data_IF_246930934493
#
_entry.id   IF_246930934493
#
_cell.length_a   1.000
_cell.length_b   1.000
_cell.length_c   1.000
_cell.angle_alpha   90.00
_cell.angle_beta   90.00
_cell.angle_gamma   90.00
#
_symmetry.space_group_name_H-M   'P 1'
#
loop_
_entity.id
_entity.type
_entity.pdbx_description
1 polymer ?
#
# COMPACT_ATOMS: atom_id res chain seq x y z
N UNK A 1 -16.11 30.80 -8.74
CA UNK A 1 -16.55 29.50 -7.68
C UNK A 1 -15.15 29.32 -7.20
N UNK A 2 -14.95 29.05 -5.92
CA UNK A 2 -13.89 28.72 -4.68
C UNK A 2 -14.38 27.29 -4.41
N UNK A 3 -13.03 26.68 -4.72
CA UNK A 3 -13.08 25.36 -4.22
C UNK A 3 -11.93 24.94 -3.31
N UNK A 4 -12.64 24.64 -2.28
CA UNK A 4 -11.80 24.57 -0.86
C UNK A 4 -12.12 23.42 0.12
N UNK A 5 -12.88 22.46 -1.13
CA UNK A 5 -13.70 21.67 -0.31
C UNK A 5 -13.88 20.45 -0.91
N UNK A 6 -14.46 18.76 -0.81
CA UNK A 6 -14.85 18.07 -1.99
C UNK A 6 -15.96 17.94 -2.48
N UNK A 7 -16.76 18.70 -1.60
CA UNK A 7 -18.18 19.19 -1.91
C UNK A 7 -18.39 20.05 -2.91
N UNK A 8 -17.43 21.12 -2.79
CA UNK A 8 -17.19 22.12 -3.70
C UNK A 8 -16.77 21.95 -5.00
N UNK A 9 -15.51 20.44 -4.81
CA UNK A 9 -15.28 20.32 -6.14
C UNK A 9 -16.30 18.73 -6.90
N UNK A 10 -17.35 17.96 -5.87
CA UNK A 10 -18.26 17.53 -6.68
C UNK A 10 -19.30 18.71 -6.67
N UNK A 11 -19.83 19.52 -7.06
CA UNK A 11 -20.53 19.81 -7.10
C UNK A 11 -20.17 21.19 -8.76
N UNK A 12 -19.03 21.49 -8.43
CA UNK A 12 -18.53 21.88 -9.80
C UNK A 12 -18.23 20.75 -11.22
N UNK A 13 -18.13 19.41 -10.40
CA UNK A 13 -18.20 18.34 -11.47
C UNK A 13 -19.30 17.89 -12.26
N UNK A 14 -20.66 18.14 -11.11
CA UNK A 14 -21.84 17.96 -11.65
C UNK A 14 -22.39 19.22 -13.07
N UNK A 15 -21.88 20.30 -12.43
CA UNK A 15 -22.35 21.33 -13.25
C UNK A 15 -21.45 21.39 -14.45
N UNK A 16 -20.24 20.73 -14.55
CA UNK A 16 -19.60 20.68 -15.96
C UNK A 16 -20.60 19.72 -16.69
N UNK A 17 -20.39 18.37 -15.87
CA UNK A 17 -21.14 17.31 -16.78
C UNK A 17 -22.35 17.63 -17.51
N UNK A 18 -23.43 18.37 -16.86
CA UNK A 18 -24.39 18.85 -17.07
C UNK A 18 -24.89 20.00 -18.30
N UNK A 19 -23.13 20.19 -18.54
CA UNK A 19 -23.01 21.67 -19.89
C UNK A 19 -23.55 23.11 -19.00
N UNK A 20 -23.43 23.02 -17.91
CA UNK A 20 -24.19 24.28 -17.36
C UNK A 20 -22.62 25.61 -17.54
N UNK A 21 -22.61 26.19 -17.49
CA UNK A 21 -21.07 27.50 -17.67
C UNK A 21 -21.08 27.24 -16.22
N UNK A 22 -19.70 27.49 -16.33
CA UNK A 22 -18.78 27.68 -15.34
C UNK A 22 -17.92 28.44 -15.10
N UNK A 23 -17.54 29.34 -14.36
CA UNK A 23 -16.72 30.44 -13.94
C UNK A 23 -15.61 29.78 -13.44
N UNK A 24 -14.21 30.11 -14.26
CA UNK A 24 -13.33 29.73 -13.56
C UNK A 24 -13.05 29.58 -12.27
N UNK A 25 -12.57 28.42 -11.74
CA UNK A 25 -12.50 28.30 -9.98
C UNK A 25 -11.37 29.10 -10.08
N UNK A 26 -11.28 29.22 -8.90
CA UNK A 26 -10.34 29.79 -7.67
C UNK A 26 -9.87 28.41 -6.97
N UNK A 27 -8.93 27.54 -6.76
CA UNK A 27 -8.51 26.37 -5.56
C UNK A 27 -7.78 26.75 -4.29
N UNK A 28 -8.49 26.57 -3.48
CA UNK A 28 -7.67 27.00 -1.98
C UNK A 28 -8.03 26.10 -1.21
N UNK A 29 -6.79 25.47 -0.85
CA UNK A 29 -6.34 24.55 0.35
C UNK A 29 -7.15 22.93 -0.47
N UNK A 30 -7.20 23.10 -1.84
CA UNK A 30 -7.80 21.79 -2.19
C UNK A 30 -7.29 21.19 -3.39
N UNK A 31 -7.18 20.13 -3.71
CA UNK A 31 -7.61 18.70 -3.05
C UNK A 31 -6.24 18.59 -1.74
N UNK A 32 -6.47 18.19 -0.41
CA UNK A 32 -5.56 17.97 0.48
C UNK A 32 -5.80 16.28 0.78
N UNK A 33 -4.56 15.65 0.85
CA UNK A 33 -4.46 14.28 1.22
C UNK A 33 -4.17 14.17 2.78
N UNK A 34 -5.13 14.26 3.83
CA UNK A 34 -5.11 13.45 4.62
C UNK A 34 -4.64 12.42 5.71
N UNK A 35 -3.21 11.71 5.56
CA UNK A 35 -2.93 10.12 6.15
C UNK A 35 -2.67 10.18 7.41
N UNK A 36 -2.94 9.49 8.25
CA UNK A 36 -2.63 9.20 9.60
C UNK A 36 -2.24 7.82 10.06
N UNK A 37 -0.93 7.68 10.30
CA UNK A 37 -0.67 6.25 10.88
C UNK A 37 -0.72 6.15 12.41
N UNK A 38 -1.05 4.97 12.90
CA UNK A 38 -0.98 5.53 14.63
C UNK A 38 0.15 3.76 14.86
N UNK A 39 0.92 3.40 15.92
CA UNK A 39 1.73 2.47 16.15
C UNK A 39 2.88 2.74 16.70
N UNK A 40 3.62 2.27 17.80
CA UNK A 40 5.29 2.51 18.24
C UNK A 40 6.10 2.78 16.99
N UNK A 41 6.21 2.47 16.10
CA UNK A 41 7.11 2.88 14.86
C UNK A 41 7.08 4.16 14.34
N UNK A 42 5.82 4.59 14.49
CA UNK A 42 5.43 5.81 13.68
C UNK A 42 5.55 7.20 14.37
N UNK A 43 6.95 7.40 14.67
CA UNK A 43 7.07 8.74 15.41
C UNK A 43 7.48 9.90 14.42
N UNK A 44 6.32 10.44 13.72
CA UNK A 44 6.92 11.46 12.51
C UNK A 44 8.22 10.81 11.68
N UNK A 45 7.47 9.65 11.32
CA UNK A 45 8.55 8.89 10.37
C UNK A 45 7.47 8.30 9.32
N UNK A 46 8.36 8.32 7.78
CA UNK A 46 7.99 7.24 6.70
C UNK A 46 9.04 6.23 6.44
N UNK A 47 8.20 5.21 6.33
CA UNK A 47 9.79 4.25 5.68
C UNK A 47 9.43 3.96 3.86
N UNK A 48 10.45 3.72 3.40
CA UNK A 48 11.02 4.03 2.23
C UNK A 48 9.72 3.17 1.36
N UNK A 49 8.93 2.42 1.69
CA UNK A 49 7.74 2.17 0.74
C UNK A 49 6.51 2.90 0.77
N UNK A 50 6.43 3.65 1.85
CA UNK A 50 5.08 4.71 2.32
C UNK A 50 5.60 6.16 1.13
N UNK A 51 6.95 6.29 1.56
CA UNK A 51 7.83 7.37 0.34
C UNK A 51 7.75 6.70 -1.19
N UNK A 52 8.13 5.85 -1.19
CA UNK A 52 8.16 5.57 -3.07
C UNK A 52 6.60 5.89 -3.44
N UNK A 53 5.32 5.24 -2.50
CA UNK A 53 4.06 5.17 -3.15
C UNK A 53 3.61 6.72 -3.17
N UNK A 54 3.84 7.73 -2.30
CA UNK A 54 3.93 9.22 -2.58
C UNK A 54 4.58 9.79 -4.01
N UNK A 55 5.45 8.99 -4.19
CA UNK A 55 6.57 9.54 -5.66
C UNK A 55 5.44 8.78 -6.69
N UNK A 56 4.79 7.62 -6.95
CA UNK A 56 4.21 7.18 -7.34
C UNK A 56 2.42 7.64 -8.02
N UNK A 57 2.35 8.66 -6.72
CA UNK A 57 1.30 9.86 -6.84
C UNK A 57 1.54 10.61 -7.64
N UNK A 58 3.19 11.41 -7.51
CA UNK A 58 3.41 12.73 -8.14
C UNK A 58 3.93 12.36 -9.77
N UNK A 59 3.75 10.54 -10.16
CA UNK A 59 4.18 10.10 -11.47
C UNK A 59 2.70 10.27 -12.37
N UNK A 60 1.38 9.70 -11.35
CA UNK A 60 0.00 9.83 -11.72
C UNK A 60 -0.54 11.19 -12.27
N UNK A 61 -0.06 11.87 -11.50
CA UNK A 61 -0.32 13.24 -11.81
C UNK A 61 0.81 14.26 -13.00
N UNK A 62 1.68 13.80 -13.07
CA UNK A 62 2.85 14.11 -14.12
C UNK A 62 2.40 13.48 -15.62
N UNK A 63 2.02 12.16 -15.30
CA UNK A 63 1.62 11.33 -16.66
C UNK A 63 0.31 11.94 -17.15
N UNK A 64 -1.25 12.13 -16.19
CA UNK A 64 -2.25 12.81 -16.93
C UNK A 64 -2.29 13.99 -16.95
N UNK A 65 -1.02 14.82 -16.65
CA UNK A 65 -1.22 16.57 -17.25
C UNK A 65 -0.46 15.91 -18.87
N UNK A 66 0.46 15.33 -19.03
CA UNK A 66 1.32 14.89 -20.32
C UNK A 66 0.02 14.62 -21.46
N UNK A 67 -0.71 13.82 -20.53
CA UNK A 67 -2.02 13.65 -21.79
C UNK A 67 -2.54 14.51 -22.25
N UNK A 68 -3.10 15.31 -21.03
CA UNK A 68 -3.81 16.24 -21.46
C UNK A 68 -3.46 17.98 -22.42
N UNK A 69 -2.03 18.19 -21.43
CA UNK A 69 -1.31 19.17 -22.36
C UNK A 69 -0.33 18.40 -24.10
N UNK A 70 -0.21 17.48 -23.90
CA UNK A 70 0.59 16.80 -25.17
C UNK A 70 0.00 15.44 -25.47
N UNK A 71 -0.76 15.22 -25.37
CA UNK A 71 -1.58 13.72 -25.75
C UNK A 71 -1.05 12.49 -25.65
N UNK A 72 0.22 12.45 -24.78
CA UNK A 72 0.93 11.58 -24.47
C UNK A 72 1.08 10.78 -22.73
N UNK A 73 0.54 9.67 -22.60
CA UNK A 73 0.98 9.47 -21.18
C UNK A 73 2.43 8.67 -20.46
N UNK A 74 3.12 9.92 -21.11
CA UNK A 74 4.45 9.81 -20.96
C UNK A 74 4.96 10.97 -19.87
N UNK A 75 5.72 10.95 -19.10
CA UNK A 75 6.19 12.48 -18.09
C UNK A 75 7.39 13.01 -18.94
N UNK A 76 8.20 11.98 -19.78
CA UNK A 76 9.58 12.79 -20.76
C UNK A 76 9.19 13.45 -21.69
N UNK A 77 7.80 13.75 -21.79
CA UNK A 77 6.65 14.69 -22.82
C UNK A 77 7.00 16.24 -22.16
N UNK A 78 6.89 16.51 -20.45
CA UNK A 78 6.83 17.18 -19.82
C UNK A 78 8.10 18.27 -20.04
N UNK A 79 7.69 19.74 -19.82
CA UNK A 79 9.15 20.84 -20.14
C UNK A 79 9.51 20.39 -18.44
N UNK A 80 10.71 21.12 -18.42
CA UNK A 80 11.01 21.62 -17.04
C UNK A 80 10.40 22.17 -16.01
N UNK A 81 9.50 23.61 -16.38
CA UNK A 81 9.03 24.65 -16.39
C UNK A 81 7.41 23.62 -15.80
N UNK A 82 6.80 22.82 -16.12
CA UNK A 82 5.53 21.89 -15.99
C UNK A 82 5.99 21.03 -15.31
N UNK A 83 6.84 20.11 -15.29
CA UNK A 83 7.50 19.04 -13.99
C UNK A 83 7.43 19.70 -12.87
N UNK A 84 7.86 21.16 -12.55
CA UNK A 84 8.35 22.15 -11.26
C UNK A 84 6.87 22.48 -11.21
N UNK A 85 6.36 22.92 -11.66
CA UNK A 85 4.58 23.34 -11.75
C UNK A 85 3.86 22.16 -10.88
N UNK A 86 4.56 20.96 -11.08
CA UNK A 86 3.75 19.48 -10.52
C UNK A 86 4.45 18.60 -9.21
N UNK A 87 5.30 19.45 -8.36
CA UNK A 87 5.81 19.33 -7.66
C UNK A 87 4.95 19.50 -5.82
N UNK A 88 4.84 18.66 -5.29
CA UNK A 88 4.10 19.04 -3.80
C UNK A 88 4.77 18.46 -2.91
N UNK A 89 4.22 19.31 -1.20
CA UNK A 89 5.00 18.93 -0.48
C UNK A 89 3.70 18.03 0.69
N UNK A 90 4.73 17.37 1.18
CA UNK A 90 3.88 16.56 2.17
C UNK A 90 4.83 17.14 3.52
N UNK A 91 4.07 17.34 4.20
CA UNK A 91 4.22 18.03 5.98
C UNK A 91 4.07 16.47 6.76
N UNK A 92 5.14 16.08 7.44
CA UNK A 92 4.80 14.76 8.48
C UNK A 92 4.77 15.76 9.81
N UNK A 93 3.44 15.80 10.83
CA UNK A 93 3.10 16.41 11.95
C UNK A 93 3.80 15.93 12.85
N UNK A 94 4.59 16.81 14.25
CA UNK A 94 5.44 16.32 15.07
C UNK A 94 4.25 15.50 15.97
N UNK A 95 4.93 14.20 16.77
CA UNK A 95 3.86 13.28 17.61
C UNK A 95 3.26 12.63 17.23
N UNK A 96 2.53 12.47 15.79
CA UNK A 96 2.06 11.81 15.21
C UNK A 96 2.22 11.92 13.63
N UNK A 97 2.52 10.34 13.19
CA UNK A 97 2.82 9.92 11.61
C UNK A 97 1.66 10.66 11.08
N UNK A 98 1.07 12.06 11.16
CA UNK A 98 0.15 12.60 10.01
C UNK A 98 0.99 13.12 9.12
N UNK A 99 0.22 12.91 8.27
CA UNK A 99 1.13 13.31 6.49
C UNK A 99 -0.46 14.25 6.01
N UNK A 100 -0.19 15.31 5.75
CA UNK A 100 -0.84 16.33 5.08
C UNK A 100 0.05 16.33 3.62
N UNK A 101 -0.53 16.15 3.02
CA UNK A 101 -0.09 16.82 1.91
C UNK A 101 -1.21 17.57 0.59
N UNK A 102 -0.47 18.30 0.24
CA UNK A 102 -1.13 19.60 -0.14
C UNK A 102 -0.86 19.09 -2.14
N UNK A 103 -2.07 19.18 -2.47
CA UNK A 103 -1.91 19.04 -4.26
C UNK A 103 -2.37 20.34 -4.98
N UNK A 104 -2.94 21.34 -3.94
CA UNK A 104 -3.76 22.22 -4.77
C UNK A 104 -2.34 23.00 -6.01
N UNK A 105 -1.10 22.77 -5.81
CA UNK A 105 -0.28 23.54 -7.04
C UNK A 105 -0.86 22.21 -8.27
N UNK A 106 -1.02 21.18 -7.99
CA UNK A 106 -1.21 20.47 -9.02
C UNK A 106 -2.29 20.64 -10.01
N UNK A 107 -3.72 20.60 -9.00
CA UNK A 107 -5.19 20.84 -10.18
C UNK A 107 -4.88 22.50 -10.48
N UNK A 108 -4.42 23.24 -10.06
CA UNK A 108 -3.66 24.57 -10.62
C UNK A 108 -3.32 24.62 -11.81
N UNK A 109 -2.10 23.74 -11.84
CA UNK A 109 -1.00 23.07 -12.89
C UNK A 109 -1.79 23.03 -14.25
N UNK A 110 -2.96 22.05 -13.70
CA UNK A 110 -4.03 21.52 -14.84
C UNK A 110 -5.23 22.42 -15.47
N UNK A 111 -5.56 23.54 -14.05
CA UNK A 111 -6.84 24.31 -14.48
C UNK A 111 -6.10 25.19 -15.20
N UNK A 112 -4.63 25.77 -15.26
CA UNK A 112 -3.51 26.58 -16.12
C UNK A 112 -3.56 26.21 -17.55
N UNK A 113 -3.30 24.79 -17.56
CA UNK A 113 -2.66 24.09 -18.83
C UNK A 113 -4.12 24.19 -19.94
N UNK A 114 -3.67 25.51 -20.82
CA UNK A 114 -4.15 25.88 -21.62
C UNK A 114 -4.19 24.90 -22.73
N UNK A 115 -4.53 24.14 -23.00
CA UNK A 115 -4.65 22.95 -24.35
C UNK A 115 -6.31 23.78 -24.90
N UNK A 116 -6.47 22.80 -26.35
CA UNK A 116 -7.49 23.45 -26.60
C UNK A 116 -8.58 23.55 -26.34
N UNK A 117 -9.25 22.52 -25.04
CA UNK A 117 -10.31 22.47 -24.41
C UNK A 117 -10.05 22.96 -22.81
N UNK A 118 -10.57 24.31 -22.28
CA UNK A 118 -10.17 24.91 -21.21
C UNK A 118 -11.03 23.91 -20.15
N UNK A 119 -12.25 23.47 -20.65
CA UNK A 119 -13.40 22.52 -20.04
C UNK A 119 -13.01 21.41 -19.80
N UNK A 120 -12.42 20.60 -20.54
CA UNK A 120 -11.29 19.36 -20.17
C UNK A 120 -10.64 19.37 -19.13
N UNK A 121 -9.45 20.39 -19.67
CA UNK A 121 -8.74 20.39 -18.26
C UNK A 121 -9.14 20.67 -16.79
N UNK A 122 -10.09 21.39 -17.04
CA UNK A 122 -10.63 21.60 -15.78
C UNK A 122 -11.37 20.37 -15.15
N UNK A 123 -12.01 19.31 -15.82
CA UNK A 123 -12.31 18.33 -15.54
C UNK A 123 -11.56 17.50 -14.85
N UNK A 124 -10.51 17.29 -16.03
CA UNK A 124 -9.25 16.58 -15.68
C UNK A 124 -8.67 16.73 -13.77
N UNK A 125 -8.70 17.85 -13.95
CA UNK A 125 -8.33 18.67 -12.49
C UNK A 125 -9.12 17.91 -11.64
N UNK A 126 -10.32 18.42 -11.95
CA UNK A 126 -11.36 18.11 -10.60
C UNK A 126 -11.29 16.39 -10.56
N UNK A 127 -11.34 15.43 -11.57
CA UNK A 127 -11.30 14.14 -11.46
C UNK A 127 -10.27 13.58 -11.24
N UNK A 128 -9.00 14.47 -10.88
CA UNK A 128 -7.72 14.00 -10.56
C UNK A 128 -7.43 14.05 -9.07
N UNK A 129 -8.28 15.21 -8.73
CA UNK A 129 -8.06 16.24 -7.45
C UNK A 129 -9.28 15.13 -6.40
N UNK A 130 -10.71 14.61 -6.87
CA UNK A 130 -10.98 13.96 -6.06
C UNK A 130 -10.52 12.76 -6.40
N UNK A 131 -10.17 11.95 -7.09
CA UNK A 131 -9.33 10.55 -7.18
C UNK A 131 -8.47 10.31 -6.51
N UNK A 132 -7.78 11.55 -5.50
CA UNK A 132 -6.83 10.97 -4.24
C UNK A 132 -7.47 12.04 -2.70
N UNK A 133 -8.38 12.48 -2.75
CA UNK A 133 -9.02 13.12 -1.62
C UNK A 133 -10.19 12.39 -1.14
N UNK A 134 -10.86 12.35 -2.13
CA UNK A 134 -12.59 12.09 -2.19
C UNK A 134 -12.32 10.75 -1.31
N UNK A 135 -13.33 10.33 -0.54
CA UNK A 135 -13.35 9.12 0.79
C UNK A 135 -14.52 8.34 -0.37
N UNK A 136 -15.17 8.67 -1.15
CA UNK A 136 -15.74 7.54 -1.83
C UNK A 136 -15.05 6.63 -2.68
N UNK A 137 -14.18 7.43 -3.36
CA UNK A 137 -13.24 7.30 -4.70
C UNK A 137 -12.11 6.25 -3.84
N UNK A 138 -11.16 6.26 -2.67
CA UNK A 138 -10.83 5.44 -2.08
C UNK A 138 -10.85 4.60 -1.76
N UNK A 139 -12.16 4.64 -0.84
CA UNK A 139 -13.06 3.30 -0.27
C UNK A 139 -13.07 2.53 -1.69
N UNK A 140 -13.67 3.54 -3.24
CA UNK A 140 -13.67 2.22 -4.26
C UNK A 140 -12.28 1.62 -4.49
N UNK A 141 -11.51 1.81 -4.03
CA UNK A 141 -9.53 1.62 -4.50
C UNK A 141 -9.98 0.52 -3.66
N UNK A 142 -10.13 0.32 -2.28
CA UNK A 142 -9.83 -0.72 -1.32
C UNK A 142 -10.88 -1.88 -1.42
N UNK A 143 -12.19 -1.81 -1.96
CA UNK A 143 -13.46 -2.64 -2.40
C UNK A 143 -12.78 -3.81 -3.49
N UNK A 144 -12.17 -2.43 -4.60
CA UNK A 144 -11.46 -3.04 -5.68
C UNK A 144 -10.69 -4.10 -5.42
N UNK A 145 -9.68 -3.98 -4.29
CA UNK A 145 -9.19 -5.04 -4.16
C UNK A 145 -9.71 -6.28 -3.69
N UNK A 146 -10.04 -5.77 -2.32
CA UNK A 146 -11.24 -6.90 -1.59
C UNK A 146 -11.66 -8.04 -2.84
N UNK A 147 -11.61 -7.74 -3.57
CA UNK A 147 -12.65 -9.01 -4.68
C UNK A 147 -11.63 -9.56 -5.47
N UNK A 148 -10.12 -8.84 -5.19
CA UNK A 148 -9.07 -10.11 -5.40
C UNK A 148 -8.85 -11.22 -4.49
N UNK A 149 -9.53 -10.55 -2.96
CA UNK A 149 -8.82 -11.86 -2.22
C UNK A 149 -10.18 -12.80 -1.80
N UNK A 150 -9.76 -13.66 -1.13
CA UNK A 150 -10.32 -15.10 -0.97
C UNK A 150 -11.87 -14.67 0.18
N UNK A 151 -13.03 -15.26 -0.14
CA UNK A 151 -14.11 -15.11 0.28
C UNK A 151 -14.17 -14.49 1.58
N UNK A 152 -13.56 -15.03 2.81
CA UNK A 152 -13.66 -14.92 3.77
C UNK A 152 -12.85 -13.59 4.41
N UNK A 153 -11.70 -13.32 4.12
CA UNK A 153 -10.95 -12.13 3.97
C UNK A 153 -11.30 -10.97 3.19
N UNK A 154 -12.10 -11.55 2.26
CA UNK A 154 -13.11 -10.28 1.37
C UNK A 154 -14.48 -9.66 2.36
N UNK A 155 -14.78 -10.54 2.88
CA UNK A 155 -16.27 -10.41 3.78
C UNK A 155 -15.96 -9.81 5.19
N UNK A 156 -14.55 -10.21 5.89
CA UNK A 156 -13.86 -8.94 7.10
C UNK A 156 -13.81 -7.85 6.46
N UNK A 157 -12.81 -7.72 5.17
CA UNK A 157 -12.54 -6.21 4.84
C UNK A 157 -13.64 -5.56 4.17
N UNK A 158 -14.63 -5.85 3.68
CA UNK A 158 -15.98 -4.99 3.29
C UNK A 158 -16.67 -4.72 4.20
N UNK A 159 -16.94 -5.43 5.72
CA UNK A 159 -17.29 -5.22 7.05
C UNK A 159 -17.11 -4.07 7.51
N UNK A 160 -15.28 -4.22 7.92
CA UNK A 160 -15.07 -2.43 8.03
C UNK A 160 -15.16 -0.83 6.85
N UNK A 161 -15.18 -1.31 5.58
CA UNK A 161 -15.31 -0.13 4.73
C UNK A 161 -16.81 0.07 4.39
N UNK A 162 -17.60 1.19 5.23
CA UNK A 162 -18.90 0.99 4.85
C UNK A 162 -19.23 1.98 3.73
N UNK A 163 -19.85 1.79 2.82
CA UNK A 163 -20.57 3.13 2.07
C UNK A 163 -20.97 4.31 2.56
N UNK A 164 -21.46 5.34 2.64
CA UNK A 164 -22.17 6.69 3.08
C UNK A 164 -23.21 6.42 1.97
N UNK A 165 -24.57 7.06 2.38
CA UNK A 165 -25.33 7.61 1.65
C UNK A 165 -24.69 8.63 0.59
N UNK A 166 -25.06 8.92 -0.74
CA UNK A 166 -24.36 9.54 -1.55
C UNK A 166 -23.31 9.30 -2.56
N UNK A 167 -22.80 8.12 -1.93
CA UNK A 167 -21.63 7.90 -2.71
C UNK A 167 -21.08 6.98 -4.17
N UNK A 168 -22.69 6.35 -4.24
CA UNK A 168 -22.89 5.79 -5.15
C UNK A 168 -23.00 6.97 -6.65
N UNK A 169 -23.77 8.12 -6.09
CA UNK A 169 -23.82 8.86 -7.12
C UNK A 169 -22.69 9.95 -7.68
N UNK A 170 -21.79 10.10 -6.06
CA UNK A 170 -20.79 10.62 -7.04
C UNK A 170 -19.72 9.75 -7.30
N UNK A 171 -19.63 8.68 -7.32
CA UNK A 171 -19.21 7.06 -8.14
C UNK A 171 -19.51 6.94 -9.65
N UNK A 172 -20.74 7.24 -9.47
CA UNK A 172 -21.24 7.60 -11.15
C UNK A 172 -21.05 8.64 -11.34
N UNK A 173 -20.90 9.55 -11.09
CA UNK A 173 -20.76 11.14 -11.66
C UNK A 173 -19.77 11.27 -12.32
N UNK A 174 -18.03 10.82 -11.21
CA UNK A 174 -17.16 10.22 -11.49
C UNK A 174 -16.72 10.00 -13.13
N UNK A 175 -17.30 8.34 -12.51
CA UNK A 175 -16.86 7.31 -14.02
C UNK A 175 -17.57 8.29 -15.44
N UNK A 176 -18.71 8.99 -15.67
CA UNK A 176 -19.32 9.81 -16.21
C UNK A 176 -18.22 10.82 -16.67
N UNK A 177 -17.80 11.41 -16.05
CA UNK A 177 -16.89 12.28 -16.23
C UNK A 177 -15.11 11.99 -16.93
N UNK A 178 -14.35 10.72 -15.88
CA UNK A 178 -13.84 9.92 -16.59
C UNK A 178 -13.80 9.49 -18.04
N UNK A 179 -15.24 9.02 -18.35
CA UNK A 179 -15.48 8.66 -19.99
C UNK A 179 -15.69 9.84 -20.71
N UNK A 180 -15.86 10.99 -20.44
CA UNK A 180 -15.63 12.19 -20.82
C UNK A 180 -14.16 12.35 -21.65
N UNK A 181 -13.52 12.56 -20.27
CA UNK A 181 -11.92 12.82 -21.04
C UNK A 181 -11.61 11.41 -21.50
N UNK A 182 -11.74 9.98 -21.04
CA UNK A 182 -11.24 8.96 -22.35
C UNK A 182 -11.99 8.83 -23.88
N UNK A 183 -13.16 9.51 -23.76
CA UNK A 183 -13.29 9.67 -25.39
C UNK A 183 -12.40 10.70 -25.89
N UNK A 184 -12.09 11.86 -25.38
CA UNK A 184 -11.26 12.58 -26.29
C UNK A 184 -9.26 12.46 -25.85
N UNK A 185 -9.23 11.82 -24.54
CA UNK A 185 -7.92 11.44 -24.40
C UNK A 185 -7.77 10.09 -24.19
N UNK A 186 -8.01 8.70 -25.21
CA UNK A 186 -7.94 7.43 -24.13
C UNK A 186 -6.78 6.71 -23.23
N UNK A 187 -6.14 7.76 -23.11
CA UNK A 187 -4.95 7.46 -22.31
C UNK A 187 -5.48 7.33 -20.66
N UNK A 188 -6.00 8.25 -20.50
CA UNK A 188 -6.60 8.90 -19.21
C UNK A 188 -7.27 7.62 -18.41
N UNK A 189 -7.81 6.89 -19.39
CA UNK A 189 -8.29 5.64 -18.47
C UNK A 189 -7.29 5.00 -18.25
N UNK A 190 -5.71 5.02 -18.00
CA UNK A 190 -4.83 4.72 -16.92
C UNK A 190 -4.45 5.20 -15.56
N UNK A 191 -5.08 6.62 -15.69
CA UNK A 191 -5.25 7.51 -14.46
C UNK A 191 -5.43 7.30 -12.90
N UNK A 192 -6.51 6.49 -13.06
CA UNK A 192 -7.73 5.89 -11.71
C UNK A 192 -7.07 5.04 -11.92
N UNK A 193 -6.80 3.86 -12.65
CA UNK A 193 -6.10 2.86 -12.12
C UNK A 193 -4.81 2.57 -11.35
N UNK A 194 -3.57 3.53 -12.08
CA UNK A 194 -2.33 4.10 -11.47
C UNK A 194 -2.30 4.36 -10.07
N UNK A 195 -3.57 6.05 -9.58
CA UNK A 195 -3.58 5.82 -8.36
C UNK A 195 -4.30 5.40 -7.76
N UNK A 196 -4.77 4.21 -8.06
CA UNK A 196 -5.21 3.11 -7.19
C UNK A 196 -3.87 2.41 -6.71
N UNK A 197 -3.40 2.08 -7.45
CA UNK A 197 -1.87 1.15 -7.49
C UNK A 197 -0.87 1.67 -6.58
N UNK A 198 -1.26 2.97 -6.40
CA UNK A 198 -0.46 4.13 -5.30
C UNK A 198 -0.81 3.63 -4.27
N UNK A 199 -2.30 4.07 -4.12
CA UNK A 199 -2.71 3.49 -2.51
C UNK A 199 -2.57 2.26 -2.17
N UNK A 200 -2.44 1.24 -2.35
CA UNK A 200 -2.50 0.14 -2.55
C UNK A 200 -1.30 -0.11 -1.81
N UNK A 201 0.09 0.45 -2.36
CA UNK A 201 1.55 0.31 -2.17
C UNK A 201 1.19 0.94 -0.98
N UNK A 202 1.03 2.04 -0.65
CA UNK A 202 0.93 2.72 0.48
C UNK A 202 0.18 1.93 1.64
N UNK A 203 -0.91 1.54 1.50
CA UNK A 203 -1.54 0.96 2.81
C UNK A 203 -0.78 -1.03 3.21
N UNK A 204 -0.30 -1.32 1.95
CA UNK A 204 0.74 -2.91 2.32
C UNK A 204 1.74 -2.07 2.76
N UNK A 205 2.71 -0.95 2.47
CA UNK A 205 3.94 -0.27 3.44
C UNK A 205 3.71 0.04 4.66
N UNK A 206 2.19 0.05 5.32
CA UNK A 206 2.16 0.33 6.37
C UNK A 206 0.88 -0.95 7.04
N UNK A 207 1.70 -1.93 6.78
CA UNK A 207 1.13 -3.24 7.77
C UNK A 207 1.55 -3.55 9.21
N UNK A 208 2.79 -2.49 9.51
CA UNK A 208 3.34 -2.70 10.92
C UNK A 208 2.51 -1.99 11.54
N UNK A 209 1.71 -0.42 10.68
CA UNK A 209 0.96 0.01 11.83
C UNK A 209 -0.27 -0.31 12.53
N UNK A 210 -0.95 0.09 13.49
CA UNK A 210 -1.77 -0.31 14.49
C UNK A 210 -3.05 0.48 13.25
N UNK A 211 -2.70 1.59 13.03
CA UNK A 211 -4.12 1.87 12.08
C UNK A 211 -3.68 2.72 11.22
N UNK A 212 -4.46 2.82 10.30
CA UNK A 212 -4.10 4.07 8.70
C UNK A 212 -5.62 4.29 8.32
N UNK A 213 -5.43 5.74 8.76
CA UNK A 213 -6.61 6.39 8.38
C UNK A 213 -5.96 7.71 7.45
N UNK A 214 -7.04 7.51 6.31
CA UNK A 214 -6.94 8.40 5.38
C UNK A 214 -8.36 9.33 4.89
N UNK A 215 -8.41 10.72 4.76
CA UNK A 215 -9.96 11.14 4.71
C UNK A 215 -10.95 10.67 5.33
N UNK A 216 -10.41 10.55 6.68
CA UNK A 216 -11.22 9.53 7.46
C UNK A 216 -12.02 8.21 7.04
N UNK A 217 -11.51 7.59 6.56
CA UNK A 217 -11.46 6.01 5.90
C UNK A 217 -10.25 5.42 6.98
N UNK A 218 -10.90 4.46 8.06
CA UNK A 218 -10.08 4.11 9.01
C UNK A 218 -10.09 2.36 8.55
N UNK A 219 -8.58 1.69 8.50
CA UNK A 219 -8.17 0.94 8.43
C UNK A 219 -7.58 0.04 9.46
N UNK A 220 -7.75 -0.65 9.96
CA UNK A 220 -7.09 -1.31 11.01
C UNK A 220 -5.65 -2.19 10.38
N UNK A 221 -5.03 -2.94 11.42
CA UNK A 221 -3.95 -3.43 11.51
C UNK A 221 -4.37 -5.16 10.27
N UNK A 222 -5.38 -5.54 11.03
CA UNK A 222 -6.03 -6.53 10.26
C UNK A 222 -6.49 -6.38 8.63
N UNK A 223 -6.94 -5.28 8.45
CA UNK A 223 -7.34 -4.67 6.82
C UNK A 223 -6.33 -4.64 6.13
N UNK A 224 -5.23 -3.93 6.68
CA UNK A 224 -3.97 -3.54 6.22
C UNK A 224 -3.22 -4.45 5.84
N UNK A 225 -3.29 -5.82 6.58
CA UNK A 225 -2.38 -7.44 6.02
C UNK A 225 -3.45 -8.14 4.96
N UNK A 226 -4.72 -7.80 5.32
CA UNK A 226 -5.21 -8.46 4.02
C UNK A 226 -4.85 -7.73 2.55
N UNK A 227 -4.72 -6.59 2.79
CA UNK A 227 -4.50 -5.74 1.67
C UNK A 227 -3.03 -5.77 0.99
N UNK A 228 -2.37 -5.95 1.85
CA UNK A 228 -0.69 -6.01 1.46
C UNK A 228 -0.53 -7.45 0.57
N UNK A 229 -1.68 -8.19 1.15
CA UNK A 229 -1.89 -9.66 0.79
C UNK A 229 -0.20 -10.75 1.42
N UNK A 230 -0.54 -9.69 2.30
CA UNK A 230 0.93 -10.75 3.60
C UNK A 230 -0.39 -11.60 3.64
N UNK A 231 -0.72 -12.88 3.80
CA UNK A 231 -1.43 -13.53 4.33
C UNK A 231 -0.81 -13.44 6.18
N UNK A 232 -1.76 -12.79 6.60
CA UNK A 232 -1.12 -13.13 7.83
C UNK A 232 -0.48 -14.69 8.22
N UNK A 233 0.90 -14.53 8.59
CA UNK A 233 1.46 -16.04 8.68
C UNK A 233 0.60 -16.07 10.30
N UNK A 234 -0.26 -16.94 9.90
CA UNK A 234 -0.83 -17.39 10.95
C UNK A 234 -0.52 -17.53 12.16
N UNK A 235 -0.31 -16.52 13.35
CA UNK A 235 0.83 -16.93 14.30
C UNK A 235 0.38 -18.38 14.91
N UNK A 236 0.28 -19.14 14.09
CA UNK A 236 0.42 -20.49 14.79
C UNK A 236 0.92 -21.21 16.15
N UNK A 237 -0.06 -21.86 16.10
CA UNK A 237 0.51 -22.23 18.15
C UNK A 237 1.54 -22.90 18.30
N UNK A 238 2.08 -22.16 19.54
CA UNK A 238 3.59 -22.87 19.97
C UNK A 238 3.30 -24.12 20.12
N UNK A 239 3.87 -25.04 19.06
CA UNK A 239 3.92 -26.39 19.69
C UNK A 239 5.38 -26.76 19.54
N UNK A 240 5.57 -27.56 20.82
CA UNK A 240 7.06 -28.05 21.60
C UNK A 240 6.97 -29.47 20.67
N UNK A 241 7.85 -29.91 19.77
CA UNK A 241 8.02 -30.68 18.43
C UNK A 241 9.25 -31.57 19.46
N UNK A 242 9.04 -32.51 19.14
CA UNK A 242 10.59 -33.83 20.20
C UNK A 242 10.33 -34.94 18.66
N UNK A 243 11.49 -34.82 17.92
CA UNK A 243 11.84 -35.75 17.18
C UNK A 243 13.32 -35.63 16.74
N UNK A 244 13.28 -36.99 16.16
CA UNK A 244 15.02 -37.43 15.83
C UNK A 244 14.99 -37.01 14.39
N UNK A 245 15.91 -35.87 14.18
CA UNK A 245 16.40 -35.55 12.77
C UNK A 245 17.78 -35.67 12.45
N UNK A 246 17.63 -35.67 10.65
CA UNK A 246 19.38 -35.47 10.20
C UNK A 246 19.43 -33.69 10.35
N UNK A 247 20.50 -33.42 10.00
CA UNK A 247 21.02 -32.05 9.87
C UNK A 247 21.65 -32.30 8.50
N UNK A 248 21.20 -31.72 7.79
CA UNK A 248 21.35 -31.57 6.31
C UNK A 248 22.20 -30.46 5.42
N UNK A 249 22.16 -29.39 6.36
CA UNK A 249 23.39 -28.23 6.19
C UNK A 249 23.14 -27.46 7.37
N UNK A 250 24.64 -27.04 7.65
CA UNK A 250 24.99 -25.68 8.38
C UNK A 250 25.52 -24.73 7.69
N UNK A 251 24.81 -23.57 7.32
CA UNK A 251 25.51 -22.43 6.52
C UNK A 251 25.35 -21.00 7.46
N UNK A 252 26.78 -20.49 7.78
CA UNK A 252 27.05 -19.46 8.56
C UNK A 252 26.67 -18.37 7.02
N UNK A 253 25.95 -16.92 7.61
CA UNK A 253 25.45 -16.28 7.08
C UNK A 253 25.65 -15.09 7.98
N UNK A 254 26.31 -14.16 8.11
CA UNK A 254 27.02 -13.14 8.84
C UNK A 254 27.25 -13.72 10.05
N UNK A 255 26.04 -12.75 11.22
CA UNK A 255 25.95 -12.93 12.50
C UNK A 255 25.07 -14.41 13.19
N UNK A 256 24.25 -14.82 12.17
CA UNK A 256 23.13 -15.88 12.45
C UNK A 256 24.03 -17.12 11.60
N UNK A 257 23.38 -18.16 12.15
CA UNK A 257 23.95 -19.81 11.41
C UNK A 257 22.35 -20.11 10.56
N UNK A 258 22.22 -20.27 9.72
CA UNK A 258 20.96 -21.49 9.10
C UNK A 258 21.47 -23.21 9.12
N UNK A 259 20.76 -23.54 9.96
CA UNK A 259 20.32 -24.94 10.10
C UNK A 259 19.12 -25.79 9.57
N UNK A 260 19.58 -26.78 8.58
CA UNK A 260 18.28 -27.53 7.60
C UNK A 260 18.10 -28.49 8.39
N UNK A 261 16.74 -29.35 9.23
CA UNK A 261 16.65 -30.28 9.43
C UNK A 261 15.89 -31.13 8.71
N UNK A 262 16.06 -32.33 8.75
CA UNK A 262 15.08 -33.45 8.37
C UNK A 262 14.45 -34.49 9.09
N UNK A 263 13.31 -34.66 9.59
CA UNK A 263 12.99 -35.87 10.30
C UNK A 263 12.16 -36.93 9.75
N UNK A 264 11.15 -37.03 10.25
CA UNK A 264 10.24 -37.93 9.65
C UNK A 264 8.82 -37.57 9.49
N UNK A 265 8.38 -36.30 10.20
CA UNK A 265 7.34 -35.54 10.06
C UNK A 265 7.81 -33.89 9.57
N UNK A 266 9.19 -33.59 9.69
CA UNK A 266 9.65 -32.13 9.97
C UNK A 266 10.74 -32.30 8.80
N UNK A 267 10.40 -31.09 7.95
CA UNK A 267 11.32 -30.69 7.15
C UNK A 267 11.37 -29.06 7.46
N UNK A 268 12.45 -28.49 8.21
CA UNK A 268 12.82 -27.47 8.69
C UNK A 268 13.79 -26.94 8.22
N UNK A 269 14.14 -25.38 7.90
CA UNK A 269 15.60 -24.31 7.94
C UNK A 269 15.22 -23.42 9.27
N UNK A 270 16.20 -23.51 10.17
CA UNK A 270 16.17 -22.91 11.70
C UNK A 270 17.54 -21.69 11.31
N UNK A 271 17.26 -20.30 11.99
CA UNK A 271 17.54 -19.24 11.78
C UNK A 271 17.93 -19.32 13.33
N UNK A 272 19.21 -19.23 13.51
CA UNK A 272 19.86 -18.85 14.90
C UNK A 272 20.99 -17.89 14.78
N UNK A 273 20.64 -16.71 15.85
CA UNK A 273 21.90 -15.79 16.36
C UNK A 273 23.08 -16.14 17.34
N UNK A 274 24.46 -16.03 16.62
CA UNK A 274 25.47 -16.43 17.42
C UNK A 274 25.42 -17.16 18.84
N UNK A 275 24.67 -15.82 19.54
CA UNK A 275 24.56 -16.27 21.27
C UNK A 275 23.86 -17.03 21.37
N UNK A 276 22.92 -17.70 20.76
CA UNK A 276 21.80 -18.98 20.57
C UNK A 276 22.24 -20.41 20.75
N UNK A 277 23.53 -19.87 20.27
CA UNK A 277 24.12 -21.55 19.82
C UNK A 277 25.70 -21.20 20.38
N UNK A 278 26.14 -21.78 21.31
CA UNK A 278 27.72 -21.55 21.36
C UNK A 278 28.68 -22.92 20.27
N UNK A 279 29.91 -22.57 20.23
CA UNK A 279 30.35 -22.85 19.10
C UNK A 279 30.79 -24.39 19.45
N UNK A 280 30.63 -24.96 20.82
CA UNK A 280 30.94 -26.43 20.86
C UNK A 280 29.69 -26.66 20.07
N UNK A 281 28.13 -26.26 20.43
CA UNK A 281 27.07 -26.54 19.53
C UNK A 281 27.04 -26.70 18.43
N UNK A 282 27.83 -25.93 17.46
CA UNK A 282 28.01 -25.95 16.39
C UNK A 282 29.13 -26.35 15.73
N UNK A 283 29.81 -26.90 15.84
CA UNK A 283 30.72 -27.86 15.88
C UNK A 283 30.21 -29.30 16.10
N UNK A 284 29.49 -29.70 17.10
CA UNK A 284 28.65 -30.88 16.93
C UNK A 284 27.50 -31.04 16.03
N UNK A 285 27.04 -30.15 15.43
CA UNK A 285 26.09 -29.85 14.46
C UNK A 285 26.78 -30.77 12.90
N UNK A 286 28.03 -30.08 13.29
CA UNK A 286 28.88 -30.13 11.95
C UNK A 286 29.53 -31.08 11.80
N UNK A 287 29.30 -32.31 13.00
CA UNK A 287 29.66 -33.40 13.06
C UNK A 287 29.18 -34.27 12.72
N UNK A 288 27.91 -34.22 13.41
CA UNK A 288 26.68 -35.01 12.81
C UNK A 288 26.43 -34.83 11.63
N UNK A 289 26.44 -33.55 11.11
CA UNK A 289 26.30 -33.30 9.49
C UNK A 289 27.32 -34.16 8.75
N UNK A 290 28.01 -34.09 8.90
CA UNK A 290 29.48 -34.74 8.28
C UNK A 290 29.12 -36.19 8.10
N UNK A 291 28.64 -36.96 9.60
CA UNK A 291 28.73 -38.44 9.81
C UNK A 291 26.88 -38.80 9.36
N UNK A 292 25.91 -37.75 9.15
CA UNK A 292 24.76 -38.49 8.83
C UNK A 292 24.13 -39.02 10.18
N UNK A 293 24.87 -38.66 11.09
CA UNK A 293 24.05 -39.14 11.95
C UNK A 293 22.96 -38.47 12.52
N UNK A 294 21.71 -39.54 13.37
CA UNK A 294 20.51 -38.78 13.42
C UNK A 294 20.77 -38.30 15.15
N UNK A 295 20.42 -36.58 14.81
CA UNK A 295 20.20 -36.19 16.28
C UNK A 295 18.71 -35.80 16.87
N UNK A 296 18.52 -36.27 18.55
CA UNK A 296 17.05 -36.03 18.82
C UNK A 296 17.41 -34.58 19.26
N UNK A 297 16.37 -33.76 18.61
CA UNK A 297 15.94 -31.93 18.98
C UNK A 297 14.60 -31.99 19.32
N UNK A 298 14.05 -31.05 20.67
CA UNK A 298 13.46 -30.35 20.74
C UNK A 298 13.21 -29.08 20.27
N UNK A 299 12.13 -28.71 19.45
CA UNK A 299 11.89 -27.68 18.89
C UNK A 299 10.71 -26.72 19.12
N UNK A 300 10.59 -25.69 19.75
CA UNK A 300 9.85 -24.85 19.77
C UNK A 300 9.49 -24.18 18.33
N UNK A 301 8.16 -24.77 17.64
CA UNK A 301 7.86 -24.29 16.53
C UNK A 301 6.41 -23.64 16.82
N UNK A 302 6.48 -22.48 15.96
CA UNK A 302 5.19 -21.84 15.59
C UNK A 302 4.44 -22.32 13.68
N UNK A 303 3.66 -23.41 14.37
CA UNK A 303 3.13 -24.24 12.99
C UNK A 303 2.06 -23.64 12.40
N UNK A 304 2.31 -23.35 11.42
CA UNK A 304 1.59 -22.73 10.23
C UNK A 304 0.17 -23.33 9.43
N UNK A 305 1.03 -24.50 9.29
CA UNK A 305 0.03 -25.55 8.61
C UNK A 305 0.07 -26.92 9.15
N UNK A 306 -0.54 -27.44 9.85
CA UNK A 306 -0.82 -29.23 9.85
C UNK A 306 -0.01 -29.56 8.70
N UNK A 307 -0.33 -29.70 7.40
CA UNK A 307 0.24 -30.46 6.14
C UNK A 307 1.61 -30.30 5.96
N UNK A 308 2.22 -29.19 6.05
CA UNK A 308 3.58 -28.57 5.92
C UNK A 308 3.91 -28.38 7.13
N UNK A 309 4.52 -28.78 8.58
CA UNK A 309 5.38 -28.15 9.58
C UNK A 309 6.11 -26.94 8.74
N UNK A 310 6.37 -25.70 8.32
CA UNK A 310 6.94 -24.72 8.03
C UNK A 310 6.97 -23.83 8.99
N UNK A 311 7.03 -23.95 10.22
CA UNK A 311 7.30 -22.86 11.41
C UNK A 311 8.58 -22.10 11.65
N UNK A 312 8.57 -20.79 12.21
CA UNK A 312 9.58 -20.38 12.95
C UNK A 312 10.52 -21.16 13.93
N UNK A 313 11.11 -21.70 14.06
CA UNK A 313 12.07 -22.50 15.22
C UNK A 313 12.02 -21.30 16.36
N UNK A 314 11.73 -20.95 17.53
CA UNK A 314 12.01 -20.39 18.91
C UNK A 314 13.08 -21.02 19.59
N UNK A 315 13.24 -22.15 19.84
CA UNK A 315 13.73 -23.19 20.44
C UNK A 315 14.34 -24.08 20.04
N UNK A 316 15.41 -24.36 20.29
CA UNK A 316 16.28 -25.66 20.31
C UNK A 316 17.32 -26.49 20.97
N UNK A 317 17.08 -27.34 21.85
CA UNK A 317 18.18 -28.30 22.16
C UNK A 317 18.17 -29.56 21.54
N UNK A 318 19.93 -29.64 21.96
CA UNK A 318 20.41 -30.95 21.51
C UNK A 318 20.16 -31.67 22.53
N UNK A 319 19.56 -33.31 22.58
CA UNK A 319 19.03 -33.78 23.89
C UNK A 319 21.01 -34.95 23.81
N UNK A 320 21.59 -34.99 24.90
CA UNK A 320 23.05 -35.02 24.68
C UNK A 320 22.83 -36.86 24.45
#
# INVERSE_FOLDING_TARGET
VVIDSDEAAWRLLERLMSGAPASPPKFRVWPVLDIKLSGEDYESSLNSGQMSALVDLKDVFGRAYSVVAHGAYDMRRLKAEEDEQLQFTTKVKKGSSILETDFTPLVKAFSSAVGSNPELSLIAALVLGLTLVSRPVILKHYENRAKQLEIEDKKLLLASIRPQQGDKEKLELLDRAVRKLTSRYPQFSQVVPDARSAFWRFAASSVDAESLTIDGLVLSQEDLELLANKRSRRIGDKQTIHETCTVKYVRKNGAHYMVGLQGKNISLSAKFMKPQLSDTKITKLFKHMANEEKIEVELEVRVVDKANLSGRLIKFKLKA
#
